data_IF_263131410656
#
_entry.id   IF_263131410656
#
_cell.length_a   1.000
_cell.length_b   1.000
_cell.length_c   1.000
_cell.angle_alpha   90.00
_cell.angle_beta   90.00
_cell.angle_gamma   90.00
#
_symmetry.space_group_name_H-M   'P 1'
#
loop_
_entity.id
_entity.type
_entity.pdbx_description
1 polymer ?
#
# COMPACT_ATOMS: atom_id res chain seq x y z
N UNK A 1 8.28 25.87 -2.57
CA UNK A 1 7.02 25.12 -3.01
C UNK A 1 7.17 23.77 -1.93
N UNK A 2 5.92 23.13 -1.99
CA UNK A 2 5.69 22.31 -0.84
C UNK A 2 6.31 21.11 -1.14
N UNK A 3 6.92 20.61 -0.33
CA UNK A 3 7.41 19.23 -0.15
C UNK A 3 6.74 18.12 -0.13
N UNK A 4 6.19 17.53 -1.11
CA UNK A 4 5.76 16.16 -1.38
C UNK A 4 5.89 14.88 -0.02
N UNK A 5 6.81 15.00 0.26
CA UNK A 5 7.10 13.80 0.89
C UNK A 5 7.40 14.45 3.17
N UNK A 6 6.50 15.99 3.04
CA UNK A 6 6.90 16.18 4.21
C UNK A 6 5.46 16.14 5.03
N UNK A 7 4.88 14.62 5.14
CA UNK A 7 4.10 14.04 5.15
C UNK A 7 3.26 13.75 6.63
N UNK A 8 2.50 13.68 7.97
CA UNK A 8 2.36 12.56 8.55
C UNK A 8 1.66 11.45 8.14
N UNK A 9 2.80 10.21 8.94
CA UNK A 9 2.03 8.90 8.54
C UNK A 9 1.93 8.69 9.92
N UNK A 10 1.11 7.21 9.64
CA UNK A 10 1.47 6.23 11.15
C UNK A 10 2.65 5.17 11.44
N UNK A 11 3.66 5.44 12.07
CA UNK A 11 4.48 4.83 12.84
C UNK A 11 4.41 3.83 13.82
N UNK A 12 4.49 2.44 13.50
CA UNK A 12 4.40 0.85 14.25
C UNK A 12 5.98 0.84 14.79
N UNK A 13 6.08 0.88 15.77
CA UNK A 13 7.80 0.38 16.45
C UNK A 13 7.66 -1.49 15.82
N UNK A 14 6.71 -1.57 16.17
CA UNK A 14 6.75 -3.12 15.12
C UNK A 14 5.50 -3.48 14.19
N UNK A 15 5.44 -4.43 13.34
CA UNK A 15 4.55 -4.78 12.47
C UNK A 15 3.08 -4.99 13.56
N UNK A 16 3.22 -5.60 14.67
CA UNK A 16 2.19 -6.11 15.46
C UNK A 16 1.37 -4.94 16.27
N UNK A 17 2.18 -4.17 16.67
CA UNK A 17 2.18 -2.37 17.20
C UNK A 17 0.32 -2.28 16.69
N UNK A 18 -0.39 -2.50 17.73
CA UNK A 18 -1.76 -2.00 17.36
C UNK A 18 -2.27 -0.47 17.24
N UNK A 19 -1.72 0.44 18.04
CA UNK A 19 -1.53 1.99 18.23
C UNK A 19 -0.44 2.45 17.86
N UNK A 20 -0.36 3.13 16.28
CA UNK A 20 0.79 3.88 16.06
C UNK A 20 0.97 4.94 16.80
N UNK A 21 2.24 5.64 16.80
CA UNK A 21 2.28 7.42 16.89
C UNK A 21 2.62 7.85 15.51
N UNK A 22 2.49 9.34 15.35
CA UNK A 22 2.31 9.93 14.63
C UNK A 22 4.64 10.17 14.12
N UNK A 23 3.88 10.40 13.04
CA UNK A 23 5.79 10.54 12.33
C UNK A 23 5.39 11.02 11.17
N UNK A 24 6.81 11.81 10.21
CA UNK A 24 7.17 12.79 9.25
C UNK A 24 7.60 11.13 8.12
N UNK A 25 6.73 11.51 7.43
CA UNK A 25 7.30 10.21 6.10
C UNK A 25 8.93 10.54 5.40
N UNK A 26 9.38 11.65 5.28
CA UNK A 26 10.75 11.87 4.60
C UNK A 26 11.57 11.32 5.58
N UNK A 27 11.26 11.49 7.16
CA UNK A 27 12.04 11.18 8.05
C UNK A 27 12.06 9.93 8.28
N UNK A 28 11.34 9.05 8.00
CA UNK A 28 10.91 7.58 7.67
C UNK A 28 11.79 6.96 6.56
N UNK A 29 12.12 7.67 5.30
CA UNK A 29 12.54 7.02 4.25
C UNK A 29 14.01 7.76 3.95
N UNK A 30 14.14 8.28 5.07
CA UNK A 30 15.82 8.64 4.91
C UNK A 30 16.58 8.32 5.85
N UNK A 31 15.91 7.52 7.09
CA UNK A 31 16.87 7.54 8.83
C UNK A 31 17.39 5.95 8.34
N UNK A 32 18.59 6.52 8.80
CA UNK A 32 19.75 5.74 8.89
C UNK A 32 19.81 4.63 10.32
N UNK A 33 19.06 5.58 11.29
CA UNK A 33 18.40 4.27 12.62
C UNK A 33 18.80 3.28 12.54
N UNK A 34 18.16 2.10 11.41
CA UNK A 34 17.54 0.81 11.51
C UNK A 34 18.71 0.17 10.28
N UNK A 35 19.67 0.88 9.98
CA UNK A 35 20.77 0.42 9.00
C UNK A 35 21.10 -0.81 9.33
N UNK A 36 21.93 -1.38 10.59
CA UNK A 36 22.57 -2.17 11.09
C UNK A 36 21.20 -3.52 11.00
N UNK A 37 20.10 -3.52 11.58
CA UNK A 37 18.72 -4.31 11.27
C UNK A 37 18.15 -4.72 9.79
N UNK A 38 18.61 -3.74 9.00
CA UNK A 38 18.27 -4.05 7.40
C UNK A 38 19.15 -4.72 6.42
N UNK A 39 20.61 -4.51 7.09
CA UNK A 39 21.31 -4.94 6.69
C UNK A 39 21.67 -6.63 7.36
N UNK A 40 21.03 -6.88 8.44
CA UNK A 40 21.10 -8.59 8.73
C UNK A 40 20.15 -8.77 7.93
N UNK A 41 19.24 -8.22 7.77
CA UNK A 41 17.99 -9.10 6.99
C UNK A 41 18.16 -9.20 5.44
N UNK A 42 19.08 -8.62 4.80
CA UNK A 42 19.39 -8.76 3.65
C UNK A 42 20.60 -9.58 3.59
N UNK A 43 21.69 -9.86 4.03
CA UNK A 43 22.52 -11.13 4.52
C UNK A 43 22.56 -12.59 5.25
N UNK A 44 20.80 -12.64 5.69
CA UNK A 44 20.26 -13.77 6.20
C UNK A 44 19.76 -14.56 5.28
N UNK A 45 20.55 -15.69 5.04
CA UNK A 45 20.24 -16.48 3.98
C UNK A 45 18.93 -17.72 4.23
N UNK A 46 18.54 -18.30 5.31
CA UNK A 46 17.81 -18.44 5.98
C UNK A 46 16.60 -17.85 5.94
N UNK A 47 15.54 -17.87 4.83
CA UNK A 47 14.06 -17.63 4.93
C UNK A 47 13.57 -17.36 5.99
N UNK A 48 13.10 -18.46 7.04
CA UNK A 48 12.61 -18.29 8.16
C UNK A 48 13.22 -17.22 8.41
N UNK A 49 14.91 -17.20 9.46
CA UNK A 49 14.69 -16.23 10.32
C UNK A 49 15.03 -14.70 9.20
N UNK A 50 15.47 -15.06 8.31
CA UNK A 50 14.78 -13.44 7.12
C UNK A 50 13.55 -13.05 6.96
N UNK A 51 12.88 -13.43 7.59
CA UNK A 51 11.09 -13.12 7.86
C UNK A 51 11.11 -12.71 9.57
N UNK A 52 11.77 -13.67 10.32
CA UNK A 52 11.48 -13.63 11.45
C UNK A 52 12.31 -11.78 11.77
N UNK A 53 13.46 -11.81 11.37
CA UNK A 53 14.23 -10.54 11.30
C UNK A 53 13.79 -9.32 10.60
N UNK A 54 12.82 -9.33 9.30
CA UNK A 54 11.99 -8.24 9.23
C UNK A 54 10.67 -8.14 10.06
N UNK A 55 10.11 -8.76 10.59
CA UNK A 55 9.17 -8.46 11.42
C UNK A 55 9.44 -7.60 12.98
N UNK A 56 10.72 -7.60 13.54
CA UNK A 56 11.72 -6.67 14.22
C UNK A 56 11.59 -5.79 13.98
N UNK A 57 11.36 -4.73 12.43
CA UNK A 57 11.83 -3.91 12.25
C UNK A 57 10.36 -2.72 12.09
N UNK A 58 11.17 -1.89 12.16
CA UNK A 58 9.23 -0.59 12.56
C UNK A 58 8.77 -0.86 11.29
N UNK A 59 7.25 -0.53 11.49
CA UNK A 59 7.07 -0.35 10.11
C UNK A 59 5.91 0.79 10.28
N UNK A 60 5.62 1.50 8.64
CA UNK A 60 4.58 2.61 8.76
C UNK A 60 3.56 2.51 7.63
N UNK A 61 2.33 3.36 7.28
CA UNK A 61 1.62 3.73 6.03
C UNK A 61 1.57 4.85 5.41
N UNK A 62 2.29 4.37 4.49
CA UNK A 62 2.50 5.77 3.53
C UNK A 62 1.22 6.81 3.27
N UNK A 63 0.75 5.56 2.90
CA UNK A 63 -0.58 6.26 1.90
C UNK A 63 -1.67 7.10 2.66
N UNK A 64 -1.62 6.40 4.50
CA UNK A 64 -2.34 6.81 5.37
C UNK A 64 -2.10 7.29 6.84
N UNK A 65 -2.40 8.15 7.55
CA UNK A 65 -2.76 8.36 9.25
C UNK A 65 -3.97 7.62 9.58
N UNK A 66 -3.54 6.67 10.61
CA UNK A 66 -4.77 6.25 11.22
C UNK A 66 -4.61 6.25 12.42
N UNK A 67 -5.61 5.96 13.35
CA UNK A 67 -5.69 5.50 14.72
C UNK A 67 -5.24 4.64 15.94
N UNK A 68 -5.31 3.08 14.57
CA UNK A 68 -5.54 1.69 14.63
C UNK A 68 -4.10 1.52 13.55
N UNK A 69 -4.50 -0.12 13.66
CA UNK A 69 -3.51 -0.84 12.73
C UNK A 69 -4.67 -0.87 11.67
N UNK A 70 -6.49 -1.01 11.44
CA UNK A 70 -6.97 -1.31 10.13
C UNK A 70 -7.41 -0.12 9.26
N UNK A 71 -8.16 -0.54 8.20
CA UNK A 71 -8.37 0.55 6.76
C UNK A 71 -9.61 1.48 8.30
N UNK A 72 -10.12 1.00 8.34
CA UNK A 72 -11.23 1.48 9.29
C UNK A 72 -11.17 2.75 10.55
N UNK A 73 -9.73 2.62 11.00
CA UNK A 73 -9.05 3.43 11.50
C UNK A 73 -8.55 4.96 10.68
N UNK A 74 -8.83 4.79 9.66
CA UNK A 74 -8.26 5.68 8.91
C UNK A 74 -8.50 7.26 9.54
N UNK A 75 -7.49 8.30 9.56
CA UNK A 75 -7.74 9.33 10.12
C UNK A 75 -7.78 10.90 8.99
N UNK A 76 -6.74 10.21 7.92
CA UNK A 76 -6.34 11.36 7.44
C UNK A 76 -5.74 10.49 5.81
N UNK A 77 -6.28 10.30 5.07
CA UNK A 77 -5.32 9.82 3.92
C UNK A 77 -3.87 11.24 3.39
N UNK A 78 -2.50 10.57 2.96
CA UNK A 78 -1.65 11.12 2.66
C UNK A 78 -1.48 11.95 1.30
N UNK A 79 -2.83 11.48 0.57
CA UNK A 79 -2.32 11.88 -1.03
C UNK A 79 -1.26 11.33 -1.83
N UNK A 80 -0.68 10.04 -0.98
CA UNK A 80 0.43 9.35 -1.68
C UNK A 80 0.10 7.75 -1.93
N UNK A 81 0.70 7.01 -2.93
CA UNK A 81 0.53 5.81 -3.34
C UNK A 81 1.91 4.88 -2.82
N UNK A 82 2.49 3.78 -2.04
CA UNK A 82 3.70 3.53 -2.32
C UNK A 82 3.10 2.02 -2.67
N UNK A 83 4.41 2.03 -3.73
CA UNK A 83 4.63 0.62 -4.59
C UNK A 83 5.52 -0.02 -4.52
N UNK A 84 5.34 -1.99 -4.53
CA UNK A 84 6.73 -2.52 -4.21
C UNK A 84 6.77 -3.26 -6.08
N UNK A 85 8.33 -2.78 -6.03
CA UNK A 85 8.66 -4.05 -7.30
C UNK A 85 9.73 -4.76 -6.87
N UNK A 86 9.25 -5.92 -7.04
CA UNK A 86 10.16 -7.32 -6.20
C UNK A 86 10.73 -7.61 -7.53
N UNK A 87 11.90 -8.10 -7.48
CA UNK A 87 13.51 -8.79 -7.91
C UNK A 87 12.31 -10.03 -8.92
N UNK A 88 11.73 -11.01 -8.13
CA UNK A 88 11.10 -11.90 -8.09
C UNK A 88 10.13 -11.96 -9.55
N UNK A 89 9.61 -11.37 -9.61
CA UNK A 89 8.23 -10.86 -10.17
C UNK A 89 9.04 -10.03 -11.69
N UNK A 90 9.96 -9.92 -11.77
CA UNK A 90 10.69 -8.66 -12.41
C UNK A 90 11.77 -9.37 -12.91
N UNK A 91 12.05 -10.29 -13.44
CA UNK A 91 13.13 -11.29 -13.80
C UNK A 91 13.87 -10.92 -15.14
N UNK A 92 12.63 -10.68 -16.37
CA UNK A 92 12.62 -9.78 -17.63
C UNK A 92 12.82 -8.87 -17.62
N UNK A 93 13.37 -8.18 -16.49
CA UNK A 93 14.03 -6.27 -16.92
C UNK A 93 15.06 -6.56 -16.98
N UNK A 94 16.10 -6.00 -18.23
CA UNK A 94 17.07 -6.37 -17.79
C UNK A 94 17.61 -4.79 -17.36
N UNK A 95 18.92 -5.00 -16.57
CA UNK A 95 19.64 -4.13 -16.11
C UNK A 95 18.84 -3.39 -14.81
N UNK A 96 17.92 -4.72 -14.24
CA UNK A 96 17.06 -4.05 -12.98
C UNK A 96 18.12 -3.24 -11.68
N UNK A 97 19.47 -2.99 -12.18
CA UNK A 97 20.40 -2.82 -11.10
C UNK A 97 19.89 -1.12 -11.13
N UNK A 98 20.11 -0.84 -12.26
CA UNK A 98 19.39 0.59 -13.10
C UNK A 98 18.42 0.82 -13.32
N UNK A 99 16.76 0.29 -12.36
CA UNK A 99 15.84 0.30 -12.15
C UNK A 99 15.54 1.35 -11.21
N UNK A 100 16.14 1.64 -10.43
CA UNK A 100 15.98 3.31 -9.29
C UNK A 100 16.42 4.55 -10.18
N UNK A 101 17.14 4.68 -11.23
CA UNK A 101 17.60 5.67 -11.71
C UNK A 101 16.27 6.30 -12.97
N UNK A 102 15.74 4.96 -13.66
CA UNK A 102 15.28 4.90 -14.68
C UNK A 102 13.59 5.37 -14.09
N UNK A 103 13.04 4.88 -12.41
CA UNK A 103 12.24 5.07 -12.21
C UNK A 103 11.84 6.79 -11.82
N UNK A 104 13.42 7.23 -11.37
CA UNK A 104 13.74 8.53 -11.23
C UNK A 104 13.48 9.70 -12.09
N UNK A 105 13.27 8.92 -13.29
CA UNK A 105 13.43 10.07 -14.09
C UNK A 105 11.90 9.97 -14.80
N UNK A 106 10.76 9.13 -13.91
CA UNK A 106 9.56 9.45 -14.19
C UNK A 106 9.18 10.81 -13.37
N UNK A 107 8.26 11.96 -13.67
CA UNK A 107 8.51 13.68 -12.89
C UNK A 107 7.60 12.90 -11.96
N UNK A 108 6.65 12.15 -11.76
CA UNK A 108 5.44 11.94 -10.58
C UNK A 108 6.22 11.22 -9.50
N UNK A 109 7.46 10.51 -9.55
CA UNK A 109 8.31 9.80 -9.09
C UNK A 109 8.54 10.49 -7.56
N UNK A 110 8.51 10.48 -6.36
CA UNK A 110 9.01 11.28 -5.34
C UNK A 110 10.01 10.52 -4.86
N UNK A 111 10.13 9.46 -4.54
CA UNK A 111 11.01 8.68 -3.82
C UNK A 111 11.08 6.72 -4.86
N UNK A 112 12.44 6.92 -4.66
CA UNK A 112 12.64 5.24 -5.25
C UNK A 112 13.66 5.11 -4.39
N UNK A 113 13.73 4.05 -3.09
CA UNK A 113 14.47 3.16 -2.62
C UNK A 113 14.60 1.71 -2.45
N UNK A 114 15.63 1.36 -2.38
CA UNK A 114 15.99 -0.23 -1.91
C UNK A 114 15.10 -0.80 -0.86
N UNK A 115 14.26 -2.08 -1.19
CA UNK A 115 13.58 -2.67 -0.35
C UNK A 115 14.29 -3.22 1.07
N UNK A 116 13.61 -3.47 1.88
CA UNK A 116 14.17 -4.33 3.21
C UNK A 116 14.61 -5.62 2.78
N UNK A 117 14.16 -5.94 2.27
CA UNK A 117 14.73 -7.34 1.26
C UNK A 117 16.09 -7.26 0.69
N UNK A 118 16.62 -6.18 0.15
CA UNK A 118 17.55 -5.95 -0.94
C UNK A 118 17.52 -5.98 -2.28
N UNK A 119 16.67 -6.75 -2.35
CA UNK A 119 16.66 -7.32 -3.83
C UNK A 119 15.18 -6.66 -4.61
N UNK A 120 14.80 -5.85 -4.14
CA UNK A 120 13.42 -4.69 -4.97
C UNK A 120 14.08 -3.27 -4.46
N UNK A 121 12.79 -2.85 -4.85
CA UNK A 121 12.73 -1.67 -4.47
C UNK A 121 11.25 -1.07 -4.69
N UNK A 122 11.09 0.18 -4.06
CA UNK A 122 10.03 0.73 -4.01
C UNK A 122 9.66 1.79 -3.66
N UNK A 123 8.49 2.82 -4.37
CA UNK A 123 8.39 4.15 -4.68
C UNK A 123 6.97 4.84 -4.15
N UNK A 124 7.30 5.74 -4.01
CA UNK A 124 5.97 7.16 -3.63
C UNK A 124 5.91 7.82 -4.59
N UNK A 125 4.81 8.23 -5.15
CA UNK A 125 3.79 9.02 -5.93
C UNK A 125 3.19 9.11 -5.64
N UNK A 126 2.52 11.18 -5.39
CA UNK A 126 1.83 11.69 -5.15
C UNK A 126 0.48 11.56 -5.75
N UNK A 127 -0.45 11.54 -5.34
CA UNK A 127 -1.91 11.29 -6.87
C UNK A 127 -2.33 12.76 -6.39
N UNK A 128 -3.81 12.91 -7.16
CA UNK A 128 -4.30 14.01 -7.08
C UNK A 128 -5.43 13.59 -6.74
N UNK A 129 -6.48 12.55 -6.54
CA UNK A 129 -7.46 12.28 -5.95
C UNK A 129 -7.14 11.15 -4.73
N UNK A 130 -7.23 11.29 -3.53
CA UNK A 130 -6.10 10.76 -2.32
C UNK A 130 -7.62 9.16 -1.80
N UNK A 131 -9.14 9.90 -1.96
CA UNK A 131 -10.19 9.44 -2.12
C UNK A 131 -9.90 7.75 -3.03
N UNK A 132 -9.38 8.15 -4.15
CA UNK A 132 -9.66 6.88 -5.16
C UNK A 132 -8.10 6.39 -5.73
N UNK A 133 -7.30 6.14 -4.12
CA UNK A 133 -6.56 5.60 -4.45
C UNK A 133 -6.13 4.18 -5.08
N UNK A 134 -7.36 3.47 -5.18
CA UNK A 134 -7.61 2.24 -6.09
C UNK A 134 -7.28 2.35 -7.56
N UNK A 135 -8.25 3.44 -8.04
CA UNK A 135 -8.31 3.82 -9.37
C UNK A 135 -7.09 4.15 -9.64
N UNK A 136 -6.00 5.19 -9.30
CA UNK A 136 -4.96 5.59 -9.32
C UNK A 136 -3.82 4.79 -9.63
N UNK A 137 -3.77 3.92 -8.37
CA UNK A 137 -3.26 2.17 -8.38
C UNK A 137 -3.26 1.28 -9.69
N UNK A 138 -4.45 1.71 -9.95
CA UNK A 138 -4.83 0.48 -11.32
C UNK A 138 -4.42 1.05 -12.75
N UNK A 139 -4.28 2.63 -12.91
CA UNK A 139 -3.78 3.34 -13.74
C UNK A 139 -2.27 3.13 -13.42
N UNK A 140 -1.69 3.28 -12.34
CA UNK A 140 -0.02 3.19 -12.63
C UNK A 140 0.46 1.84 -12.77
N UNK A 141 -0.52 1.10 -12.56
CA UNK A 141 -0.40 -0.50 -12.47
C UNK A 141 -0.34 -0.71 -13.94
N UNK A 142 -1.17 -0.64 -14.84
CA UNK A 142 -1.30 -0.60 -16.52
C UNK A 142 0.21 0.21 -17.07
N UNK A 143 0.73 1.44 -16.45
CA UNK A 143 1.76 2.22 -16.80
C UNK A 143 2.74 1.48 -16.95
N UNK A 144 2.85 1.06 -15.84
CA UNK A 144 4.18 0.12 -15.58
C UNK A 144 4.24 -1.31 -16.09
N UNK A 145 3.39 -1.82 -16.19
CA UNK A 145 2.96 -2.98 -17.11
C UNK A 145 3.48 -2.95 -18.56
N UNK A 146 3.00 -1.18 -18.97
CA UNK A 146 3.30 -0.59 -20.47
C UNK A 146 5.08 -1.12 -20.53
N UNK A 147 5.75 -0.44 -19.22
CA UNK A 147 6.89 -0.49 -19.69
C UNK A 147 7.86 -1.29 -19.32
N UNK A 148 7.13 -2.66 -19.12
CA UNK A 148 7.34 -4.28 -18.61
C UNK A 148 7.58 -4.48 -17.32
N UNK A 149 7.09 -3.34 -16.44
CA UNK A 149 7.40 -3.40 -14.92
C UNK A 149 5.91 -3.77 -14.23
N UNK A 150 6.21 -5.44 -13.35
CA UNK A 150 5.11 -5.85 -12.31
C UNK A 150 5.44 -5.07 -11.34
N UNK A 151 3.83 -4.39 -10.59
CA UNK A 151 4.43 -4.02 -9.66
C UNK A 151 3.49 -4.79 -8.44
N UNK A 152 3.62 -4.89 -7.23
CA UNK A 152 2.73 -5.54 -6.23
C UNK A 152 1.54 -5.11 -5.94
N UNK A 153 0.02 -6.23 -6.01
CA UNK A 153 -1.04 -5.68 -6.42
C UNK A 153 -1.85 -5.31 -5.01
N UNK A 154 -1.01 -5.79 -3.75
CA UNK A 154 -1.23 -5.47 -2.65
C UNK A 154 -1.15 -4.00 -1.90
N UNK A 155 -0.49 -3.42 -3.48
CA UNK A 155 0.08 -1.84 -2.71
C UNK A 155 -1.29 -1.09 -3.29
N UNK A 156 -2.21 -1.59 -3.56
CA UNK A 156 -4.08 -1.09 -3.43
C UNK A 156 -4.19 -0.91 -2.34
N UNK A 157 -4.23 -1.21 -1.41
CA UNK A 157 -4.47 -1.38 0.31
C UNK A 157 -3.77 0.32 0.78
N UNK A 158 -4.94 0.98 0.66
CA UNK A 158 -4.14 2.37 2.08
C UNK A 158 -4.20 2.32 3.12
N UNK A 159 -4.14 0.71 3.80
CA UNK A 159 -4.05 0.60 5.07
C UNK A 159 -2.54 -0.29 5.03
N UNK A 160 -1.73 -0.48 3.92
CA UNK A 160 -0.23 -1.29 3.57
C UNK A 160 0.36 -0.53 4.82
N UNK A 161 0.70 -1.70 5.56
CA UNK A 161 2.00 -1.46 5.84
C UNK A 161 3.49 -1.32 5.62
N UNK A 162 4.65 -0.53 5.98
CA UNK A 162 5.68 -0.79 4.75
C UNK A 162 6.91 -0.84 6.04
N UNK A 163 7.60 -1.84 6.03
CA UNK A 163 8.49 -1.47 7.04
C UNK A 163 9.31 -0.20 6.33
N UNK A 164 10.40 0.37 7.73
CA UNK A 164 11.42 1.05 7.32
C UNK A 164 12.48 0.21 6.97
N UNK A 165 13.21 0.91 5.61
CA UNK A 165 14.34 0.33 4.87
C UNK A 165 15.63 0.70 5.04
N UNK A 166 16.56 0.91 4.66
CA UNK A 166 17.84 1.49 4.37
C UNK A 166 18.22 1.58 3.05
N UNK A 167 18.72 2.81 2.28
CA UNK A 167 19.13 3.07 1.00
C UNK A 167 20.26 3.89 1.13
N UNK A 168 21.37 3.95 0.89
CA UNK A 168 22.64 4.81 0.92
C UNK A 168 22.72 5.89 -0.01
N UNK A 169 22.05 5.79 -1.16
CA UNK A 169 21.60 6.79 -2.22
C UNK A 169 20.29 6.30 -2.68
N UNK A 170 19.29 7.14 -1.75
CA UNK A 170 17.84 6.91 -2.24
C UNK A 170 17.47 7.83 -3.53
N UNK A 171 16.72 7.71 -4.45
CA UNK A 171 16.09 8.77 -5.37
C UNK A 171 14.51 9.37 -4.13
N UNK A 172 14.95 10.88 -4.39
CA UNK A 172 14.50 12.05 -3.78
C UNK A 172 13.91 13.21 -4.69
N UNK A 173 12.81 13.12 -5.21
CA UNK A 173 12.38 14.71 -5.41
C UNK A 173 10.79 15.34 -4.61
N UNK A 174 11.40 16.10 -4.03
CA UNK A 174 10.50 16.76 -2.98
C UNK A 174 9.06 17.42 -3.53
N UNK A 175 9.52 17.52 -4.67
CA UNK A 175 8.97 18.68 -5.97
C UNK A 175 8.32 17.66 -6.66
N UNK A 176 8.03 16.65 -6.87
CA UNK A 176 7.51 15.37 -7.98
C UNK A 176 6.43 15.78 -8.08
N UNK A 177 5.68 15.72 -9.61
CA UNK A 177 4.59 16.34 -10.35
C UNK A 177 3.15 15.31 -9.38
N UNK A 178 2.40 16.13 -9.45
CA UNK A 178 1.00 14.92 -8.91
C UNK A 178 0.56 14.19 -10.27
N UNK A 179 0.61 12.62 -10.00
CA UNK A 179 0.00 11.92 -10.58
C UNK A 179 -1.81 11.71 -11.28
N UNK A 180 -1.69 12.25 -11.93
CA UNK A 180 -3.35 12.13 -12.73
C UNK A 180 -4.20 11.30 -12.82
N UNK A 181 -3.33 10.20 -13.85
CA UNK A 181 -3.86 9.03 -14.06
C UNK A 181 -5.09 8.51 -13.22
N UNK A 182 -6.73 7.57 -13.67
CA UNK A 182 -7.23 7.03 -13.40
C UNK A 182 -7.65 5.90 -14.14
N UNK A 183 -7.58 4.98 -13.83
CA UNK A 183 -7.82 4.20 -14.41
C UNK A 183 -9.50 3.89 -14.67
N UNK A 184 -10.20 3.46 -15.65
CA UNK A 184 -11.69 3.70 -15.89
C UNK A 184 -11.85 2.16 -15.64
N UNK A 185 -12.72 2.57 -14.29
CA UNK A 185 -13.90 1.53 -13.57
C UNK A 185 -14.56 1.68 -13.27
N UNK A 186 -15.39 0.79 -12.57
CA UNK A 186 -17.06 0.75 -11.86
C UNK A 186 -16.95 1.77 -10.70
N UNK A 187 -17.88 2.56 -10.79
CA UNK A 187 -18.08 3.34 -9.39
C UNK A 187 -17.42 3.23 -8.07
N UNK A 188 -16.25 3.16 -7.40
CA UNK A 188 -15.83 3.35 -6.70
C UNK A 188 -16.86 3.56 -5.39
N UNK A 189 -17.30 2.76 -4.50
CA UNK A 189 -17.74 3.35 -3.30
C UNK A 189 -17.33 4.26 -2.83
N UNK A 190 -18.11 5.24 -2.64
CA UNK A 190 -17.33 6.79 -2.02
C UNK A 190 -17.31 6.02 -0.35
N UNK A 191 -16.10 6.51 0.09
CA UNK A 191 -15.69 5.78 1.62
C UNK A 191 -15.61 7.14 2.02
N UNK A 192 -16.63 8.49 1.48
CA UNK A 192 -16.06 9.77 2.54
C UNK A 192 -17.47 9.48 2.79
N UNK A 193 -17.68 8.87 3.64
CA UNK A 193 -19.09 8.77 4.67
C UNK A 193 -19.26 9.21 5.62
N UNK A 194 -19.33 11.00 5.50
CA UNK A 194 -20.71 11.76 6.13
C UNK A 194 -21.81 10.98 6.66
N UNK A 195 -22.30 9.69 7.42
CA UNK A 195 -23.04 9.26 7.35
C UNK A 195 -24.40 10.83 8.08
N UNK A 196 -24.55 11.96 7.45
CA UNK A 196 -26.09 12.15 8.26
C UNK A 196 -26.71 11.42 8.31
N UNK A 197 -27.26 10.80 9.49
CA UNK A 197 -28.43 10.45 9.54
C UNK A 197 -29.33 11.21 9.49
N UNK A 198 -30.02 11.37 7.88
CA UNK A 198 -31.25 11.65 7.94
C UNK A 198 -32.43 10.65 7.88
N UNK A 199 -32.93 10.25 8.56
CA UNK A 199 -33.95 9.26 8.72
C UNK A 199 -35.27 9.47 7.69
N UNK A 200 -35.27 8.61 6.74
CA UNK A 200 -36.76 7.89 6.61
C UNK A 200 -36.55 6.32 5.90
N UNK A 201 -37.14 5.46 6.73
CA UNK A 201 -37.27 4.65 6.22
C UNK A 201 -37.64 3.94 5.02
N UNK A 202 -36.90 2.48 4.62
CA UNK A 202 -35.99 1.21 4.12
C UNK A 202 -35.34 0.35 4.55
N UNK A 203 -35.49 -0.12 5.99
CA UNK A 203 -35.04 -0.98 6.61
C UNK A 203 -34.03 -2.44 6.10
N UNK A 204 -34.92 -2.73 4.88
CA UNK A 204 -35.13 -4.26 4.74
C UNK A 204 -34.57 -4.32 3.24
N UNK A 205 -34.15 -3.80 2.30
CA UNK A 205 -33.21 -4.13 0.83
C UNK A 205 -32.10 -4.51 1.35
N UNK A 206 -31.15 -4.10 1.82
CA UNK A 206 -29.89 -4.96 1.47
C UNK A 206 -29.60 -5.78 2.31
N UNK A 207 -30.41 -6.41 3.76
CA UNK A 207 -30.25 -7.14 4.35
C UNK A 207 -30.43 -8.61 3.58
N UNK A 208 -31.99 -8.15 2.95
CA UNK A 208 -32.89 -9.13 1.97
C UNK A 208 -31.93 -9.75 1.34
N UNK A 209 -30.97 -8.82 0.49
CA UNK A 209 -29.55 -9.80 -0.65
C UNK A 209 -28.79 -10.53 0.06
N UNK A 210 -28.25 -9.98 1.05
CA UNK A 210 -27.13 -10.71 1.98
C UNK A 210 -27.71 -11.97 2.17
N UNK A 211 -28.93 -12.11 2.95
CA UNK A 211 -29.54 -13.45 3.25
C UNK A 211 -29.99 -13.91 2.32
N UNK A 212 -30.02 -13.83 0.89
CA UNK A 212 -30.32 -14.88 -0.45
C UNK A 212 -28.67 -15.08 -0.87
N UNK A 213 -27.76 -14.35 -0.44
CA UNK A 213 -26.48 -15.25 -1.11
C UNK A 213 -25.76 -15.86 -0.20
N UNK A 214 -26.27 -16.12 1.64
CA UNK A 214 -25.89 -16.88 2.54
C UNK A 214 -26.80 -17.88 2.22
N UNK A 215 -27.95 -18.18 1.94
CA UNK A 215 -28.76 -18.98 1.68
C UNK A 215 -28.42 -20.16 0.44
N UNK A 216 -27.86 -19.40 -0.34
CA UNK A 216 -27.38 -19.98 -1.63
C UNK A 216 -25.75 -20.53 -1.55
N UNK A 217 -24.92 -20.08 -0.67
CA UNK A 217 -23.84 -20.54 -0.23
C UNK A 217 -24.31 -22.24 0.71
N UNK A 218 -25.12 -21.98 1.36
CA UNK A 218 -25.70 -23.10 2.77
C UNK A 218 -26.05 -23.84 1.72
N UNK A 219 -27.00 -23.93 0.51
CA UNK A 219 -27.45 -24.92 -0.61
C UNK A 219 -26.27 -25.25 -1.41
N UNK A 220 -25.48 -24.94 -1.59
CA UNK A 220 -24.51 -25.27 -2.48
C UNK A 220 -22.98 -26.18 -1.80
N UNK A 221 -23.36 -25.84 -0.59
CA UNK A 221 -22.06 -26.40 0.61
C UNK A 221 -20.64 -25.69 -0.27
N UNK A 222 -20.59 -24.33 -0.47
CA UNK A 222 -19.18 -23.89 -1.12
C UNK A 222 -18.77 -23.52 0.70
N UNK A 223 -17.48 -23.95 0.31
CA UNK A 223 -16.70 -23.54 1.20
C UNK A 223 -16.39 -22.25 1.00
N UNK A 224 -16.61 -21.09 1.72
CA UNK A 224 -16.39 -19.71 1.32
C UNK A 224 -14.86 -19.53 1.50
N UNK A 225 -14.40 -20.23 2.76
CA UNK A 225 -13.20 -19.97 3.67
C UNK A 225 -11.84 -20.56 2.76
N UNK A 226 -12.32 -21.37 1.80
CA UNK A 226 -11.44 -22.19 1.33
C UNK A 226 -10.65 -21.15 -0.07
N UNK A 227 -9.42 -21.13 0.79
CA UNK A 227 -8.21 -19.60 -0.04
C UNK A 227 -8.69 -18.37 0.47
N UNK A 228 -7.77 -17.71 0.59
CA UNK A 228 -7.20 -16.44 1.05
C UNK A 228 -7.86 -15.45 -0.26
N UNK A 229 -7.80 -15.95 -1.38
CA UNK A 229 -8.25 -14.80 -2.31
C UNK A 229 -9.70 -15.35 -2.39
N UNK A 230 -11.12 -15.63 -2.03
CA UNK A 230 -11.94 -15.36 -1.38
C UNK A 230 -12.58 -15.13 -0.86
N UNK A 231 -11.72 -15.12 0.90
CA UNK A 231 -11.71 -14.60 2.15
C UNK A 231 -11.58 -12.77 1.31
N UNK A 232 -10.96 -12.29 0.72
CA UNK A 232 -10.77 -11.15 0.33
C UNK A 232 -11.96 -10.40 -0.14
N UNK A 233 -12.70 -11.22 -1.27
CA UNK A 233 -13.68 -11.36 -2.10
C UNK A 233 -14.93 -10.81 -1.71
N UNK A 234 -15.15 -11.87 -0.48
CA UNK A 234 -16.24 -11.91 0.92
C UNK A 234 -16.16 -10.33 1.30
N UNK A 235 -15.04 -10.17 2.50
CA UNK A 235 -14.97 -8.92 2.87
C UNK A 235 -15.15 -7.76 2.10
N UNK A 236 -14.96 -7.91 0.74
CA UNK A 236 -15.44 -6.76 -0.21
C UNK A 236 -16.62 -6.87 -0.36
N UNK A 237 -17.66 -7.48 -0.10
CA UNK A 237 -18.76 -7.76 -0.95
C UNK A 237 -19.96 -7.45 0.38
N UNK A 238 -19.16 -7.66 1.50
CA UNK A 238 -19.80 -7.18 2.88
C UNK A 238 -19.68 -6.14 3.62
N UNK A 239 -18.87 -4.85 2.63
CA UNK A 239 -18.18 -3.73 2.73
C UNK A 239 -18.79 -2.73 1.66
#
# INVERSE_FOLDING_TARGET
>A
MKNRLDVAVSYYEHIYTKFPVRATLIDLLTTTRYKSRVLSVRTESDARKKKELKTRLPAFTPSGLFRGGAANTLLKPTGLICIDIDRKDNLQVEGYDWLKDQLGRLSYVAFCGRSVGGEGYYVVVPIAQPNKLLLHFRSLQTEFSAMGITIDPSCCDISRKRFVSYDPEPYINQEAEIYEGLAAGAAVPDITGNATLSGTDSEDEPFKEVLKYIQIIEQKKVDITAGYANWLRIGYALH
#
